data_IF_306127266902
#
_entry.id   IF_306127266902
#
_cell.length_a   1.000
_cell.length_b   1.000
_cell.length_c   1.000
_cell.angle_alpha   90.00
_cell.angle_beta   90.00
_cell.angle_gamma   90.00
#
_symmetry.space_group_name_H-M   'P 1'
#
loop_
_entity.id
_entity.type
_entity.pdbx_description
1 polymer ?
#
# COMPACT_ATOMS: atom_id res chain seq x y z
N UNK A 1 -10.61 -5.34 -2.20
CA UNK A 1 -10.40 -3.72 -1.90
C UNK A 1 -9.09 -3.57 -3.12
N UNK A 2 -7.88 -4.01 -2.66
CA UNK A 2 -6.36 -3.66 -3.49
C UNK A 2 -5.96 -4.56 -4.98
N UNK A 3 -7.25 -5.72 -5.07
CA UNK A 3 -7.33 -6.45 -6.11
C UNK A 3 -7.69 -5.22 -7.52
N UNK A 4 -8.49 -4.38 -7.26
CA UNK A 4 -9.17 -3.38 -8.37
C UNK A 4 -8.26 -1.84 -8.49
N UNK A 5 -6.94 -1.74 -8.01
CA UNK A 5 -6.13 -0.44 -8.78
C UNK A 5 -5.18 -1.07 -9.46
N UNK A 6 -5.02 -2.59 -9.09
CA UNK A 6 -4.05 -3.16 -10.07
C UNK A 6 -4.46 -3.56 -10.84
N UNK A 7 -6.07 -3.90 -10.95
CA UNK A 7 -6.89 -4.49 -12.50
C UNK A 7 -6.43 -3.19 -13.19
N UNK A 8 -6.95 -2.07 -12.81
CA UNK A 8 -7.23 -0.97 -13.86
C UNK A 8 -5.76 -0.72 -14.24
N UNK A 9 -4.63 -0.95 -13.53
CA UNK A 9 -3.02 -0.36 -14.29
C UNK A 9 -2.98 -1.26 -14.78
N UNK A 10 -2.85 -2.53 -14.63
CA UNK A 10 -2.79 -3.61 -15.74
C UNK A 10 -3.31 -3.69 -16.73
N UNK A 11 -4.86 -3.19 -16.68
CA UNK A 11 -5.48 -2.55 -18.20
C UNK A 11 -4.14 -1.71 -18.67
N UNK A 12 -4.09 -0.87 -18.49
CA UNK A 12 -3.59 0.56 -18.62
C UNK A 12 -2.29 0.26 -19.16
N UNK A 13 -1.38 -0.81 -18.53
CA UNK A 13 -0.58 -1.31 -18.91
C UNK A 13 -0.28 -2.55 -20.23
N UNK A 14 -0.94 -3.60 -19.87
CA UNK A 14 -0.48 -4.34 -20.95
C UNK A 14 -1.70 -4.16 -22.35
N UNK A 15 -3.32 -3.35 -22.02
CA UNK A 15 -3.75 -3.36 -23.09
C UNK A 15 -4.04 -2.35 -23.59
N UNK A 16 -2.54 -0.55 -23.23
CA UNK A 16 -2.80 0.44 -23.64
C UNK A 16 -4.04 1.72 -23.21
N UNK A 17 -4.94 0.85 -22.42
CA UNK A 17 -6.64 1.64 -22.19
C UNK A 17 -6.23 2.45 -21.35
N UNK A 18 -6.78 3.71 -21.82
CA UNK A 18 -7.10 5.34 -20.83
C UNK A 18 -7.46 4.45 -19.85
N UNK A 19 -7.14 5.43 -18.19
CA UNK A 19 -7.50 5.01 -17.05
C UNK A 19 -9.40 4.88 -16.83
N UNK A 20 -10.09 6.13 -17.66
CA UNK A 20 -11.64 5.87 -17.30
C UNK A 20 -11.93 4.39 -18.20
N UNK A 21 -11.78 3.95 -19.18
CA UNK A 21 -12.12 2.78 -19.80
C UNK A 21 -11.42 1.25 -18.97
N UNK A 22 -10.37 1.52 -18.83
CA UNK A 22 -9.70 0.98 -17.31
C UNK A 22 -10.75 0.46 -16.36
N UNK A 23 -10.93 2.05 -15.83
CA UNK A 23 -11.80 1.62 -14.58
C UNK A 23 -13.21 0.75 -15.16
N UNK A 24 -13.86 1.67 -16.18
CA UNK A 24 -15.54 1.37 -16.75
C UNK A 24 -15.19 -0.41 -16.26
N UNK A 25 -14.12 -0.92 -17.41
CA UNK A 25 -14.22 -2.36 -17.42
C UNK A 25 -14.17 -3.32 -16.24
N UNK A 26 -13.34 -2.49 -15.64
CA UNK A 26 -13.05 -3.15 -14.04
C UNK A 26 -14.28 -2.99 -12.90
N UNK A 27 -15.15 -2.35 -13.39
CA UNK A 27 -16.69 -2.23 -12.73
C UNK A 27 -17.26 -2.99 -13.85
N UNK A 28 -17.57 -3.02 -14.77
CA UNK A 28 -18.29 -3.98 -14.73
C UNK A 28 -17.76 -5.45 -14.92
N UNK A 29 -16.73 -6.12 -14.91
CA UNK A 29 -16.10 -6.85 -14.03
C UNK A 29 -16.39 -7.68 -12.79
N UNK A 30 -16.86 -6.58 -12.00
CA UNK A 30 -17.03 -6.50 -10.83
C UNK A 30 -15.70 -6.26 -9.81
N UNK A 31 -14.37 -5.93 -10.17
CA UNK A 31 -13.49 -5.75 -9.58
C UNK A 31 -13.54 -4.07 -8.79
N UNK A 32 -14.48 -3.28 -9.65
CA UNK A 32 -14.39 -2.28 -8.72
C UNK A 32 -16.02 -1.93 -8.12
N UNK A 33 -15.37 -1.26 -6.97
CA UNK A 33 -16.89 -1.14 -6.23
C UNK A 33 -17.46 -0.21 -7.19
N UNK A 34 -19.16 0.56 -6.96
CA UNK A 34 -19.16 1.67 -7.53
C UNK A 34 -18.83 3.11 -7.08
N UNK A 35 -17.82 2.92 -5.85
CA UNK A 35 -17.30 4.39 -5.64
C UNK A 35 -15.77 3.58 -5.01
N UNK A 36 -15.10 3.84 -6.26
CA UNK A 36 -13.49 3.68 -6.12
C UNK A 36 -12.59 4.72 -5.35
N UNK A 37 -12.98 5.82 -5.34
CA UNK A 37 -12.19 6.71 -4.76
C UNK A 37 -11.52 6.58 -3.55
N UNK A 38 -11.71 6.17 -2.60
CA UNK A 38 -10.82 5.44 -1.39
C UNK A 38 -9.67 4.63 -2.76
N UNK A 39 -9.86 3.97 -3.52
CA UNK A 39 -8.56 2.97 -3.82
C UNK A 39 -7.46 3.79 -5.00
N UNK A 40 -8.47 4.77 -5.41
CA UNK A 40 -7.99 5.63 -6.53
C UNK A 40 -7.10 6.78 -6.68
N UNK A 41 -7.69 7.27 -5.24
CA UNK A 41 -7.13 8.71 -4.84
C UNK A 41 -6.22 8.05 -3.44
N UNK A 42 -5.73 6.83 -3.27
CA UNK A 42 -4.69 6.47 -2.42
C UNK A 42 -5.06 6.78 -1.12
N UNK A 43 -6.09 7.03 -0.43
CA UNK A 43 -6.75 7.31 0.60
C UNK A 43 -6.65 6.17 1.83
N UNK A 44 -6.68 4.89 1.36
CA UNK A 44 -6.58 3.48 1.83
C UNK A 44 -5.06 3.23 1.65
N UNK A 45 -4.18 3.43 1.19
CA UNK A 45 -2.47 3.34 1.52
C UNK A 45 -2.53 4.41 2.08
N UNK A 46 -2.69 5.90 2.32
CA UNK A 46 -2.20 7.19 3.22
C UNK A 46 -2.72 6.33 4.79
N UNK A 47 -3.89 5.34 5.33
CA UNK A 47 -4.48 5.59 6.52
C UNK A 47 -3.21 4.41 6.44
N UNK A 48 -2.86 3.54 6.00
CA UNK A 48 -1.86 2.46 6.22
C UNK A 48 -0.34 2.90 6.19
N UNK A 49 -0.08 3.48 5.59
CA UNK A 49 1.20 4.70 5.89
C UNK A 49 1.32 5.13 7.11
N UNK A 50 -0.16 5.51 7.80
CA UNK A 50 -0.52 6.31 8.59
C UNK A 50 -0.03 5.39 10.15
N UNK A 51 -0.36 3.93 9.97
CA UNK A 51 -0.64 2.91 10.60
C UNK A 51 1.42 2.56 11.14
N UNK A 52 1.40 2.39 9.87
CA UNK A 52 2.80 1.55 9.58
C UNK A 52 4.42 2.78 9.94
N UNK A 53 3.68 3.73 10.05
CA UNK A 53 4.63 4.57 10.16
C UNK A 53 4.67 5.04 12.06
N UNK A 54 3.51 4.47 12.66
CA UNK A 54 3.35 5.00 13.58
C UNK A 54 4.07 4.00 14.77
N UNK A 55 3.79 2.68 13.70
CA UNK A 55 4.38 1.44 14.63
C UNK A 55 6.15 1.46 14.23
N UNK A 56 6.41 1.55 13.47
CA UNK A 56 7.55 1.46 12.74
C UNK A 56 8.80 2.58 13.59
N UNK A 57 8.23 3.55 13.60
CA UNK A 57 9.11 4.92 14.08
C UNK A 57 8.51 4.92 15.64
N UNK A 58 8.06 3.83 16.24
CA UNK A 58 6.98 4.55 17.88
C UNK A 58 6.76 5.75 17.72
N UNK A 59 5.86 6.46 16.94
CA UNK A 59 5.84 8.12 16.98
C UNK A 59 4.18 7.87 16.51
N UNK A 60 3.37 9.01 17.15
CA UNK A 60 2.30 8.68 16.22
C UNK A 60 1.88 9.29 15.20
N UNK A 61 2.03 9.15 13.77
CA UNK A 61 1.46 9.58 12.66
C UNK A 61 -0.15 9.73 12.40
N UNK A 62 -0.17 10.68 12.51
CA UNK A 62 -2.20 10.40 11.74
C UNK A 62 -2.50 10.67 10.43
N UNK A 63 -3.60 9.91 9.84
CA UNK A 63 -4.26 10.40 8.74
C UNK A 63 -3.44 11.72 7.93
N UNK A 64 -4.30 12.49 8.64
CA UNK A 64 -3.91 14.03 8.17
C UNK A 64 -2.55 14.75 7.82
N UNK A 65 -1.90 13.96 8.24
CA UNK A 65 -0.19 14.08 8.59
C UNK A 65 0.16 13.56 7.03
N UNK A 66 -0.15 12.78 6.50
CA UNK A 66 0.78 11.91 5.16
C UNK A 66 -0.38 12.79 3.95
N UNK A 67 0.63 12.68 3.15
CA UNK A 67 0.40 13.75 2.11
C UNK A 67 0.13 12.23 1.24
N UNK A 68 -1.02 12.71 0.38
CA UNK A 68 -1.56 11.69 -0.44
C UNK A 68 -1.77 12.47 -2.12
N UNK A 69 -1.58 11.72 -3.16
CA UNK A 69 -1.60 12.18 -4.27
C UNK A 69 -2.12 10.36 -5.25
N UNK A 70 -3.40 10.47 -5.55
CA UNK A 70 -3.84 9.44 -6.46
C UNK A 70 -3.16 8.67 -7.42
N UNK A 71 -3.71 8.17 -8.48
CA UNK A 71 -3.48 7.82 -9.80
C UNK A 71 -4.00 8.16 -10.94
N UNK A 72 -5.60 9.23 -10.56
CA UNK A 72 -6.06 9.55 -11.59
C UNK A 72 -5.55 10.58 -13.08
N UNK A 73 -4.61 11.17 -12.50
CA UNK A 73 -3.76 12.20 -13.32
C UNK A 73 -3.17 10.81 -14.20
N UNK A 74 -2.93 9.66 -14.01
CA UNK A 74 -1.15 8.76 -14.25
C UNK A 74 -2.52 8.24 -16.24
N UNK A 75 -1.69 8.97 -17.26
CA UNK A 75 -2.30 8.51 -18.33
C UNK A 75 -1.91 7.38 -18.76
N UNK A 76 -1.81 6.96 -19.91
CA UNK A 76 -1.37 5.47 -20.87
C UNK A 76 0.16 6.04 -21.37
N UNK A 77 0.46 7.44 -21.63
CA UNK A 77 1.47 7.68 -22.29
C UNK A 77 2.31 7.93 -21.11
N UNK A 78 1.90 7.99 -20.02
CA UNK A 78 3.21 8.32 -19.46
C UNK A 78 3.71 6.44 -18.75
N UNK A 79 2.89 5.89 -18.89
CA UNK A 79 3.49 4.51 -18.36
C UNK A 79 3.92 3.95 -19.75
N UNK A 80 3.79 4.47 -20.87
CA UNK A 80 4.41 4.01 -21.79
C UNK A 80 6.45 4.22 -21.84
N UNK A 81 6.05 5.72 -21.51
CA UNK A 81 7.41 6.41 -21.59
C UNK A 81 8.15 6.14 -20.30
N UNK A 82 7.38 5.64 -19.09
CA UNK A 82 8.04 4.87 -18.23
C UNK A 82 8.68 3.42 -18.30
N UNK A 83 8.01 2.81 -19.10
CA UNK A 83 8.47 1.29 -19.87
C UNK A 83 9.80 1.88 -20.27
N UNK A 84 9.81 2.99 -21.34
CA UNK A 84 10.97 2.84 -22.24
C UNK A 84 12.01 3.31 -21.82
N UNK A 85 11.56 4.17 -20.33
CA UNK A 85 12.86 4.56 -19.27
C UNK A 85 13.63 3.03 -18.60
N UNK A 86 12.69 1.80 -18.86
CA UNK A 86 12.93 0.92 -18.23
C UNK A 86 12.53 0.91 -16.26
N UNK A 87 11.19 1.68 -16.40
CA UNK A 87 10.91 1.63 -14.98
C UNK A 87 9.68 1.42 -15.08
N UNK A 88 8.42 1.27 -14.01
CA UNK A 88 7.41 0.81 -13.61
C UNK A 88 6.79 2.13 -12.86
N UNK A 89 5.51 2.67 -12.98
CA UNK A 89 4.63 3.53 -12.55
C UNK A 89 3.78 2.42 -11.31
N UNK A 90 4.31 2.93 -10.00
CA UNK A 90 3.84 2.88 -8.46
C UNK A 90 2.58 3.20 -8.27
N UNK A 91 1.80 3.01 -7.37
CA UNK A 91 1.16 4.07 -6.33
C UNK A 91 1.64 3.23 -5.22
N UNK A 92 2.97 4.17 -3.94
CA UNK A 92 3.63 3.72 -3.39
C UNK A 92 3.18 4.56 -1.89
N UNK A 93 2.93 4.21 -1.08
CA UNK A 93 3.12 4.82 0.60
C UNK A 93 4.43 4.38 1.26
N UNK A 94 5.05 5.55 1.52
CA UNK A 94 6.49 6.00 1.88
C UNK A 94 6.37 6.53 3.10
N UNK A 95 6.75 5.62 4.11
CA UNK A 95 7.30 6.30 5.62
C UNK A 95 8.94 6.29 5.44
N UNK A 96 9.26 7.40 6.25
CA UNK A 96 11.05 7.64 6.48
C UNK A 96 11.10 8.08 8.08
N UNK A 97 12.25 7.84 8.40
CA UNK A 97 12.57 8.12 9.65
C UNK A 97 13.72 9.51 9.25
N UNK A 98 13.69 10.31 9.11
CA UNK A 98 15.25 11.78 8.99
C UNK A 98 15.56 12.54 10.16
N UNK A 99 16.29 13.10 10.06
CA UNK A 99 16.89 14.46 10.76
C UNK A 99 15.88 15.01 11.48
N UNK A 100 15.03 15.55 10.23
CA UNK A 100 13.95 16.45 10.51
C UNK A 100 12.72 16.31 11.09
N UNK A 101 12.26 14.42 11.19
CA UNK A 101 11.50 14.11 11.62
C UNK A 101 11.12 13.19 10.21
N UNK A 102 9.67 12.47 10.81
CA UNK A 102 8.69 11.55 10.17
C UNK A 102 8.11 12.29 8.82
N UNK A 103 8.64 11.74 7.72
CA UNK A 103 8.54 11.96 6.41
C UNK A 103 7.14 10.97 6.26
N UNK A 104 6.13 10.82 5.73
CA UNK A 104 4.68 9.93 5.69
C UNK A 104 4.05 10.72 4.34
N UNK A 105 3.84 9.73 3.51
CA UNK A 105 3.25 9.64 1.77
C UNK A 105 2.54 9.20 0.99
N UNK A 106 1.79 9.30 0.39
CA UNK A 106 1.45 8.43 -0.88
C UNK A 106 1.39 8.75 -2.12
N UNK A 107 2.24 8.51 -3.74
CA UNK A 107 2.05 9.27 -4.81
C UNK A 107 2.20 8.32 -5.62
N UNK A 108 2.16 8.14 -7.08
CA UNK A 108 2.23 7.67 -8.43
C UNK A 108 4.15 7.48 -8.02
N UNK A 109 4.75 6.34 -7.89
CA UNK A 109 6.15 6.89 -8.04
C UNK A 109 6.77 6.08 -9.19
N UNK A 110 7.71 6.71 -9.90
CA UNK A 110 8.69 5.64 -10.84
C UNK A 110 9.57 4.74 -10.06
N UNK A 111 9.99 3.82 -10.50
CA UNK A 111 10.77 2.72 -9.69
C UNK A 111 11.52 2.08 -11.01
N UNK A 112 12.89 1.60 -10.33
CA UNK A 112 13.55 0.45 -11.91
C UNK A 112 12.63 -0.51 -11.73
N UNK A 113 12.19 -1.32 -13.17
CA UNK A 113 11.69 -2.79 -13.17
C UNK A 113 12.62 -3.48 -12.68
N UNK A 114 13.72 -3.49 -12.18
CA UNK A 114 14.64 -4.48 -11.42
C UNK A 114 14.10 -4.52 -9.81
N UNK A 115 13.44 -3.30 -9.43
CA UNK A 115 12.92 -2.84 -7.91
C UNK A 115 12.38 -4.19 -7.39
N UNK A 116 12.63 -4.60 -6.45
CA UNK A 116 11.46 -6.22 -5.70
C UNK A 116 10.05 -5.82 -5.82
N UNK A 117 9.41 -4.30 -6.01
CA UNK A 117 8.20 -4.02 -5.78
C UNK A 117 7.71 -3.83 -6.82
N UNK A 118 8.40 -3.60 -8.45
CA UNK A 118 7.79 -3.78 -9.40
C UNK A 118 7.11 -5.03 -9.97
N UNK A 119 7.80 -5.68 -9.51
CA UNK A 119 7.08 -7.49 -9.91
C UNK A 119 5.98 -7.84 -8.92
N UNK A 120 5.02 -7.06 -7.88
CA UNK A 120 4.21 -6.94 -7.44
C UNK A 120 2.95 -6.60 -7.90
N UNK A 121 2.40 -7.65 -8.72
CA UNK A 121 0.80 -7.77 -9.31
C UNK A 121 -0.15 -8.29 -8.78
N UNK A 122 -0.84 -7.81 -9.52
CA UNK A 122 -2.18 -8.55 -9.17
C UNK A 122 -2.88 -8.02 -7.43
N UNK A 123 -3.26 -9.35 -6.75
CA UNK A 123 -4.22 -9.32 -5.66
C UNK A 123 -2.70 -9.59 -4.72
N UNK A 124 -1.35 -9.25 -4.97
CA UNK A 124 -0.42 -8.97 -4.17
C UNK A 124 -0.09 -8.10 -3.44
N UNK A 125 0.47 -8.01 -2.45
CA UNK A 125 0.53 -7.14 -1.68
C UNK A 125 2.06 -7.14 -0.64
N UNK A 126 3.20 -5.93 -0.93
CA UNK A 126 4.33 -6.29 -0.47
C UNK A 126 4.48 -4.54 0.50
N UNK A 127 5.06 -4.94 1.37
CA UNK A 127 5.62 -3.50 2.52
C UNK A 127 7.40 -3.72 2.29
N UNK A 128 8.10 -3.06 1.95
CA UNK A 128 9.10 -3.27 1.62
C UNK A 128 9.62 -2.24 2.85
N UNK A 129 10.86 -3.03 3.20
CA UNK A 129 11.48 -2.21 4.70
C UNK A 129 12.94 -2.26 4.32
N UNK A 130 14.19 -1.20 4.79
CA UNK A 130 15.27 -0.84 4.12
C UNK A 130 15.68 -0.13 6.26
N UNK A 131 16.56 -0.81 6.73
CA UNK A 131 16.60 -0.66 8.54
C UNK A 131 18.02 -0.76 8.44
N UNK A 132 18.68 -0.75 9.18
CA UNK A 132 20.42 -0.07 9.95
C UNK A 132 20.67 -1.64 9.52
N UNK A 133 20.32 -2.66 10.38
CA UNK A 133 20.92 -4.25 10.42
C UNK A 133 20.60 -5.08 9.19
N UNK A 134 19.46 -5.38 8.65
CA UNK A 134 18.72 -5.86 8.40
C UNK A 134 18.59 -5.38 6.81
N UNK A 135 19.14 -4.34 6.04
CA UNK A 135 19.58 -3.94 5.26
C UNK A 135 17.87 -3.91 4.21
N UNK A 136 17.73 -4.02 3.42
CA UNK A 136 16.90 -4.51 2.80
C UNK A 136 15.71 -5.82 3.13
N UNK A 137 14.51 -5.97 3.54
CA UNK A 137 13.55 -6.93 3.74
C UNK A 137 12.48 -6.52 2.97
N UNK A 138 11.78 -7.63 2.36
CA UNK A 138 10.47 -7.35 1.93
C UNK A 138 9.54 -8.41 2.19
N UNK A 139 8.16 -7.99 3.17
CA UNK A 139 7.08 -8.66 3.40
C UNK A 139 6.06 -9.05 2.21
N UNK A 140 5.62 -9.88 1.22
CA UNK A 140 4.97 -9.81 0.39
C UNK A 140 4.14 -11.43 0.35
N UNK A 141 2.85 -11.07 0.29
CA UNK A 141 1.60 -12.15 0.18
C UNK A 141 0.14 -11.35 -0.37
N UNK A 142 -0.75 -12.19 -0.36
CA UNK A 142 -2.07 -11.98 -0.63
C UNK A 142 -2.48 -10.86 0.42
N UNK A 143 -3.00 -9.53 0.06
CA UNK A 143 -3.57 -8.65 1.14
C UNK A 143 -5.11 -8.78 1.16
N UNK A 144 -5.35 -9.26 0.49
CA UNK A 144 -7.27 -9.48 0.64
C UNK A 144 -7.45 -10.66 0.06
N UNK A 145 -9.13 -10.97 0.00
CA UNK A 145 -9.58 -12.46 -0.19
C UNK A 145 -10.11 -12.75 1.35
N UNK A 146 -10.80 -13.64 1.68
CA UNK A 146 -11.76 -14.30 2.07
C UNK A 146 -10.79 -15.04 3.41
N UNK A 147 -9.77 -15.52 2.87
CA UNK A 147 -8.79 -16.67 3.54
C UNK A 147 -8.05 -15.74 4.24
N UNK A 148 -7.14 -14.70 3.83
CA UNK A 148 -6.70 -14.18 4.23
C UNK A 148 -7.11 -13.38 5.12
N UNK A 149 -8.10 -13.16 4.81
CA UNK A 149 -8.58 -11.76 6.23
C UNK A 149 -8.47 -12.55 6.99
N UNK A 150 -9.71 -13.98 6.77
CA UNK A 150 -9.89 -14.19 7.99
C UNK A 150 -8.58 -15.07 9.15
N UNK A 151 -7.81 -15.52 8.47
CA UNK A 151 -6.55 -15.56 8.91
C UNK A 151 -6.16 -14.71 9.57
N UNK A 152 -5.81 -13.35 9.34
CA UNK A 152 -5.18 -12.20 10.21
C UNK A 152 -6.15 -11.99 11.07
N UNK A 153 -7.08 -11.97 11.16
CA UNK A 153 -8.65 -12.02 12.30
C UNK A 153 -8.10 -13.18 13.70
N UNK A 154 -8.40 -14.30 13.03
CA UNK A 154 -7.93 -15.38 14.32
C UNK A 154 -6.68 -15.12 14.57
N UNK A 155 -5.41 -14.48 14.09
CA UNK A 155 -4.27 -14.38 14.42
C UNK A 155 -4.39 -13.48 15.39
N UNK A 156 -5.02 -12.33 15.55
CA UNK A 156 -5.29 -11.26 16.57
C UNK A 156 -6.03 -11.57 17.47
N UNK A 157 -7.35 -12.82 17.26
CA UNK A 157 -7.93 -13.03 18.48
C UNK A 157 -6.42 -14.14 19.31
N UNK A 158 -5.86 -14.87 18.83
CA UNK A 158 -5.30 -15.62 19.55
C UNK A 158 -4.23 -14.56 20.34
N UNK A 159 -3.63 -13.68 19.71
CA UNK A 159 -2.60 -12.71 20.21
C UNK A 159 -3.14 -12.10 21.17
N UNK A 160 -4.32 -11.23 21.42
CA UNK A 160 -5.28 -10.85 22.19
C UNK A 160 -5.45 -12.20 23.40
N UNK A 161 -5.96 -13.14 23.28
CA UNK A 161 -6.05 -14.00 24.25
C UNK A 161 -4.71 -14.66 25.12
N UNK A 162 -3.56 -14.73 24.60
CA UNK A 162 -2.43 -14.80 25.19
C UNK A 162 -2.10 -13.35 25.63
N UNK A 163 -2.33 -12.47 25.86
CA UNK A 163 -2.08 -11.21 26.58
C UNK A 163 -2.96 -11.23 28.14
N UNK A 164 -4.07 -11.84 27.42
CA UNK A 164 -5.01 -11.92 28.28
C UNK A 164 -4.61 -12.77 29.69
N UNK A 165 -4.07 -13.79 29.32
CA UNK A 165 -3.63 -15.05 30.16
C UNK A 165 -2.77 -14.75 30.19
N UNK A 166 -1.84 -13.82 30.04
CA UNK A 166 -0.33 -13.46 30.56
C UNK A 166 -0.48 -12.41 31.18
N UNK A 167 -2.00 -11.69 31.53
CA UNK A 167 -1.72 -10.04 31.88
C UNK A 167 -1.05 -9.47 31.91
N UNK A 168 -1.01 -9.31 30.37
CA UNK A 168 0.31 -8.44 29.86
C UNK A 168 -0.41 -7.29 28.73
N UNK A 169 -0.28 -5.77 28.74
CA UNK A 169 -0.75 -5.10 27.39
C UNK A 169 0.20 -5.44 26.05
N UNK A 170 -0.97 -5.04 25.43
CA UNK A 170 -0.50 -5.48 24.16
C UNK A 170 0.90 -4.77 23.30
N UNK A 171 1.82 -6.08 22.86
CA UNK A 171 3.50 -5.55 22.59
C UNK A 171 3.46 -3.76 21.89
N UNK A 172 3.20 -3.45 21.29
CA UNK A 172 3.27 -2.00 21.47
C UNK A 172 2.38 -0.77 22.37
N UNK A 173 3.43 -0.23 23.06
CA UNK A 173 3.45 0.66 24.11
C UNK A 173 2.22 1.82 23.42
N UNK A 174 1.61 2.52 24.66
CA UNK A 174 0.93 3.24 24.07
C UNK A 174 1.62 4.58 23.43
N UNK A 175 1.60 4.69 22.13
CA UNK A 175 2.33 5.82 21.06
C UNK A 175 1.17 7.11 21.56
N UNK A 176 1.05 7.26 22.93
CA UNK A 176 0.97 8.74 23.02
C UNK A 176 2.34 9.80 23.04
N UNK A 177 1.76 10.82 22.49
CA UNK A 177 2.92 11.77 23.03
C UNK A 177 3.43 12.04 24.18
N UNK A 178 4.59 12.67 24.68
CA UNK A 178 4.29 13.62 25.78
C UNK A 178 5.17 14.94 24.90
#
# INVERSE_FOLDING_TARGET
RRQRQMCIRDRMTQDGMEFKDALALATELGYAEADPTADIEGLDAGRKVAILASVAFNSRVVFDDVYIEGITKITAKDIKYAKEMGCDIKLLGVAKNTEEGIEAYVCPMLIPSSHPLASVNDSYNAVFVNGDAVENAMFYGRGAGELPTASAVVGDLFDIARNIKANCCARIGCTCYK
#
